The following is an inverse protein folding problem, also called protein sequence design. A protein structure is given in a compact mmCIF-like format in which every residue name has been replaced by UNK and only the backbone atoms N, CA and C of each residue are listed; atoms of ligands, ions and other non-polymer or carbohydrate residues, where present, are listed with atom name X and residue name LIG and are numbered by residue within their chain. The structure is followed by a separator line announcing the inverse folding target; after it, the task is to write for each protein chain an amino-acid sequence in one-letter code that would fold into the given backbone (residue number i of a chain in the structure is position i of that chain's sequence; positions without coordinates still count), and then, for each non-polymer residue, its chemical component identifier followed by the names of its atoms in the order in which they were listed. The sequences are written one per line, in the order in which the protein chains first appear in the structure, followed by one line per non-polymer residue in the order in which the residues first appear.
data_IF_897616242434
#
_entry.id   IF_897616242434
#
_cell.length_a   1.000
_cell.length_b   1.000
_cell.length_c   1.000
_cell.angle_alpha   90.00
_cell.angle_beta   90.00
_cell.angle_gamma   90.00
#
_symmetry.space_group_name_H-M   'P 1'
#
loop_
_entity.id
_entity.type
_entity.pdbx_description
1 polymer ?
#
# COMPACT_ATOMS: atom_id res chain seq x y z
N UNK A 1 -6.08 -11.92 -24.29
CA UNK A 1 -6.20 -11.03 -23.38
C UNK A 1 -7.07 -9.70 -23.52
N UNK A 2 -7.99 -9.21 -23.36
CA UNK A 2 -9.02 -8.40 -24.18
C UNK A 2 -8.37 -6.75 -23.06
N UNK A 3 -7.85 -5.97 -24.36
CA UNK A 3 -8.51 -4.71 -24.32
C UNK A 3 -7.72 -3.25 -23.18
N UNK A 4 -7.73 -3.63 -21.95
CA UNK A 4 -7.90 -2.72 -20.91
C UNK A 4 -6.88 -2.71 -20.03
N UNK A 5 -5.97 -3.14 -20.12
CA UNK A 5 -4.47 -3.38 -19.69
C UNK A 5 -4.15 -3.80 -17.97
N UNK A 6 -6.11 -3.86 -17.26
CA UNK A 6 -5.64 -4.13 -16.05
C UNK A 6 -6.05 -5.47 -15.64
N UNK A 7 -5.01 -6.95 -14.77
CA UNK A 7 -5.70 -7.58 -13.91
C UNK A 7 -5.92 -8.06 -12.82
N UNK A 8 -6.81 -8.75 -12.45
CA UNK A 8 -6.51 -9.30 -10.92
C UNK A 8 -5.62 -9.87 -10.57
N UNK A 9 -4.85 -9.53 -9.42
CA UNK A 9 -3.80 -9.88 -8.44
C UNK A 9 -4.46 -11.46 -7.97
N UNK A 10 -3.95 -12.43 -7.91
CA UNK A 10 -3.97 -13.47 -7.08
C UNK A 10 -3.27 -13.27 -6.36
N UNK A 11 -2.18 -12.87 -5.78
CA UNK A 11 -0.97 -12.56 -4.39
C UNK A 11 -0.17 -11.41 -4.84
N UNK A 12 0.21 -10.47 -3.73
CA UNK A 12 0.93 -9.73 -3.42
C UNK A 12 2.09 -10.17 -2.78
N UNK A 13 3.43 -10.17 -3.02
CA UNK A 13 4.57 -10.19 -2.18
C UNK A 13 5.63 -9.35 -2.07
N UNK A 14 5.98 -8.90 -1.20
CA UNK A 14 6.64 -7.91 -0.62
C UNK A 14 8.20 -8.40 -0.52
N UNK A 15 8.82 -7.91 -0.92
CA UNK A 15 10.72 -8.52 -1.14
C UNK A 15 10.80 -9.83 -0.50
N UNK A 16 10.74 -10.58 -1.92
CA UNK A 16 10.98 -12.50 -1.61
C UNK A 16 12.79 -11.89 -1.35
N UNK A 17 12.78 -13.42 -0.92
CA UNK A 17 14.36 -13.94 -1.23
C UNK A 17 14.49 -14.25 -2.57
N UNK A 18 16.14 -14.17 -2.49
CA UNK A 18 16.49 -14.14 -3.67
C UNK A 18 16.55 -15.64 -4.78
N UNK A 19 16.29 -16.34 -4.28
CA UNK A 19 15.82 -17.92 -5.26
C UNK A 19 13.89 -18.17 -5.38
N UNK A 20 13.40 -17.63 -4.55
CA UNK A 20 12.29 -16.74 -4.90
C UNK A 20 11.67 -16.26 -5.54
N UNK A 21 12.77 -14.79 -5.94
CA UNK A 21 12.62 -13.95 -6.96
C UNK A 21 12.54 -14.51 -8.36
N UNK A 22 13.74 -15.45 -8.26
CA UNK A 22 13.89 -16.19 -9.25
C UNK A 22 13.26 -16.52 -9.72
N UNK A 23 12.27 -17.42 -9.32
CA UNK A 23 11.19 -18.24 -9.57
C UNK A 23 10.20 -17.41 -10.13
N UNK A 24 10.02 -16.40 -9.66
CA UNK A 24 9.15 -15.28 -10.19
C UNK A 24 9.59 -14.64 -11.44
N UNK A 25 10.82 -14.35 -11.69
CA UNK A 25 11.19 -14.13 -13.19
C UNK A 25 10.83 -15.13 -14.04
N UNK A 26 11.41 -16.40 -13.73
CA UNK A 26 11.58 -17.34 -14.73
C UNK A 26 10.38 -17.85 -14.89
N UNK A 27 9.09 -17.48 -14.39
CA UNK A 27 7.51 -18.02 -14.39
C UNK A 27 6.62 -17.14 -15.76
N UNK A 28 7.46 -16.13 -15.25
CA UNK A 28 6.72 -14.55 -16.52
C UNK A 28 5.15 -14.51 -15.54
N UNK A 29 5.19 -14.92 -14.66
CA UNK A 29 3.39 -14.51 -14.26
C UNK A 29 3.62 -13.45 -12.56
N UNK A 30 5.08 -12.93 -12.71
CA UNK A 30 5.04 -11.72 -11.71
C UNK A 30 5.39 -10.53 -12.27
N UNK A 31 5.14 -9.24 -11.53
CA UNK A 31 5.26 -8.15 -11.70
C UNK A 31 6.03 -7.45 -10.94
N UNK A 32 7.05 -6.07 -11.22
CA UNK A 32 7.41 -5.44 -9.95
C UNK A 32 6.46 -4.50 -9.64
N UNK A 33 6.30 -4.34 -8.40
CA UNK A 33 5.17 -3.25 -7.68
C UNK A 33 6.37 -1.93 -7.96
N UNK A 34 5.09 -1.17 -8.54
CA UNK A 34 5.94 0.08 -8.67
C UNK A 34 6.13 1.02 -7.48
N UNK A 35 5.25 0.58 -6.73
CA UNK A 35 5.15 1.86 -5.45
C UNK A 35 4.04 3.17 -5.82
N UNK A 36 3.03 2.85 -6.99
CA UNK A 36 2.37 3.45 -7.38
C UNK A 36 0.64 2.91 -7.22
N UNK A 37 0.04 2.74 -6.03
CA UNK A 37 -1.07 2.90 -6.36
C UNK A 37 -2.35 3.83 -6.21
N UNK A 38 -3.66 3.18 -6.72
CA UNK A 38 -4.50 3.84 -6.71
C UNK A 38 -6.37 3.61 -5.88
N UNK A 39 -6.76 3.84 -5.23
CA UNK A 39 -8.06 3.11 -4.66
C UNK A 39 -8.78 4.61 -3.80
N UNK A 40 -9.88 4.22 -3.62
CA UNK A 40 -10.75 5.02 -3.05
C UNK A 40 -10.51 5.55 -1.60
N UNK A 41 -10.64 6.62 -1.30
CA UNK A 41 -10.08 6.23 0.32
C UNK A 41 -11.01 5.75 1.24
N UNK A 42 -12.67 5.59 1.34
CA UNK A 42 -13.30 4.80 2.13
C UNK A 42 -12.56 3.66 1.82
N UNK A 43 -12.72 2.77 0.49
CA UNK A 43 -11.56 1.34 0.55
C UNK A 43 -10.46 1.03 1.18
N UNK A 44 -9.27 2.34 1.32
CA UNK A 44 -8.56 2.03 2.17
C UNK A 44 -8.22 2.10 3.72
N UNK A 45 -9.66 2.97 3.71
CA UNK A 45 -10.14 2.92 5.29
C UNK A 45 -10.78 1.45 5.59
N UNK A 46 -11.49 1.10 5.36
CA UNK A 46 -12.14 -0.24 5.46
C UNK A 46 -10.52 -1.10 5.68
N UNK A 47 -10.15 -1.14 4.63
CA UNK A 47 -9.32 -1.98 4.92
C UNK A 47 -8.01 -1.96 6.04
N UNK A 48 -7.86 -0.65 6.55
CA UNK A 48 -7.00 -0.07 7.59
C UNK A 48 -7.66 -0.61 9.05
N UNK A 49 -8.85 -0.10 8.38
CA UNK A 49 -9.98 -0.67 9.77
C UNK A 49 -9.50 -2.43 10.13
N UNK A 50 -9.85 -3.05 8.83
CA UNK A 50 -10.02 -4.53 9.02
C UNK A 50 -8.29 -5.19 9.28
N UNK A 51 -7.42 -4.67 8.25
CA UNK A 51 -5.93 -5.58 8.70
C UNK A 51 -5.42 -4.60 9.18
N UNK A 52 -5.13 -3.61 10.09
CA UNK A 52 -4.33 -2.75 10.72
C UNK A 52 -4.75 -1.70 11.93
N UNK A 53 -6.07 -1.87 12.78
CA UNK A 53 -6.86 -1.38 13.65
C UNK A 53 -6.36 -0.18 14.35
N UNK A 54 -4.27 -0.87 15.05
CA UNK A 54 -3.93 0.12 15.62
C UNK A 54 -3.38 0.91 14.44
N UNK A 55 -3.11 0.87 13.66
CA UNK A 55 -2.77 2.07 12.82
C UNK A 55 -3.60 2.66 12.04
N UNK A 56 -4.66 2.55 11.95
CA UNK A 56 -6.01 3.44 11.81
C UNK A 56 -6.40 4.09 13.17
N UNK A 57 -6.53 3.58 14.75
CA UNK A 57 -6.87 4.48 15.45
C UNK A 57 -5.93 5.34 16.20
N UNK A 58 -4.46 4.42 16.06
CA UNK A 58 -3.31 5.73 16.58
C UNK A 58 -3.24 7.05 15.39
N UNK A 59 -3.44 6.71 13.86
CA UNK A 59 -3.60 7.70 13.27
C UNK A 59 -4.76 8.67 13.22
N UNK A 60 -5.72 8.36 13.15
CA UNK A 60 -7.30 8.85 13.32
C UNK A 60 -6.69 9.98 15.01
N UNK A 61 -5.77 9.29 15.61
CA UNK A 61 -6.30 10.29 17.03
C UNK A 61 -4.80 11.35 16.88
N UNK A 62 -3.79 10.98 16.11
CA UNK A 62 -3.14 12.19 15.88
C UNK A 62 -3.78 13.36 14.73
N UNK A 63 -4.20 12.54 13.81
CA UNK A 63 -5.07 13.49 13.03
C UNK A 63 -6.44 14.33 13.47
N UNK A 64 -6.81 13.84 14.19
CA UNK A 64 -7.68 14.88 15.27
C UNK A 64 -7.31 15.67 16.16
N UNK A 65 -5.91 15.79 16.22
CA UNK A 65 -5.05 16.44 17.57
C UNK A 65 -4.23 17.40 16.81
N UNK A 66 -4.48 17.33 15.25
CA UNK A 66 -3.93 18.01 14.24
C UNK A 66 -4.18 19.73 14.62
N UNK A 67 -2.76 20.42 14.69
CA UNK A 67 -3.16 22.00 14.77
C UNK A 67 -3.05 22.36 12.99
N UNK A 68 -3.54 23.42 13.06
CA UNK A 68 -3.10 23.90 11.10
C UNK A 68 -3.16 25.31 11.64
N UNK A 69 -1.79 25.99 10.86
CA UNK A 69 -1.20 26.94 10.60
C UNK A 69 -1.24 27.68 9.18
N UNK A 70 -1.07 28.77 8.63
CA UNK A 70 -0.76 28.89 7.50
C UNK A 70 -0.24 27.94 6.55
N UNK A 71 0.92 27.08 6.74
CA UNK A 71 1.88 26.69 6.33
C UNK A 71 1.40 24.95 6.19
N UNK A 72 0.17 24.60 7.04
CA UNK A 72 -0.49 23.67 6.66
C UNK A 72 -0.93 22.54 8.12
N UNK A 73 -1.48 21.66 7.53
CA UNK A 73 -2.08 20.69 9.10
C UNK A 73 -0.77 19.58 9.68
N UNK A 74 0.01 20.46 10.63
CA UNK A 74 0.43 19.24 11.67
C UNK A 74 -0.18 18.57 12.46
N UNK A 75 0.60 16.94 12.50
CA UNK A 75 0.12 16.28 13.64
C UNK A 75 1.14 16.04 14.67
N UNK A 76 0.64 16.01 16.00
CA UNK A 76 1.65 16.57 17.20
C UNK A 76 2.52 15.07 17.05
N UNK A 77 3.95 15.42 17.27
CA UNK A 77 4.83 14.63 17.12
C UNK A 77 4.04 13.53 18.30
N UNK A 78 4.02 13.82 19.50
CA UNK A 78 3.89 12.84 20.64
C UNK A 78 2.85 11.24 20.24
N UNK A 79 1.71 12.25 19.14
CA UNK A 79 0.71 11.21 18.68
C UNK A 79 1.35 10.36 17.44
N UNK A 80 1.87 10.87 15.72
CA UNK A 80 2.03 10.58 15.33
C UNK A 80 3.49 9.49 15.57
N UNK A 81 4.33 9.71 16.85
CA UNK A 81 5.10 8.50 16.68
C UNK A 81 4.59 7.33 17.29
N UNK A 82 3.34 7.44 17.54
CA UNK A 82 2.81 6.06 18.39
C UNK A 82 1.93 5.22 16.99
N UNK A 83 2.13 5.96 15.97
CA UNK A 83 1.71 5.06 15.06
C UNK A 83 3.05 3.53 15.23
N UNK A 84 2.23 2.46 14.61
CA UNK A 84 3.12 1.73 14.03
C UNK A 84 3.49 1.83 13.05
N UNK A 85 5.43 1.81 12.40
CA UNK A 85 5.75 2.15 11.31
C UNK A 85 5.86 0.75 10.52
N UNK A 86 5.47 1.13 9.58
CA UNK A 86 5.45 -0.33 8.49
C UNK A 86 5.19 0.28 7.12
N UNK A 87 4.97 -0.65 5.73
CA UNK A 87 4.99 0.00 4.82
C UNK A 87 3.68 -0.49 4.32
N UNK A 88 2.58 0.19 3.67
CA UNK A 88 0.78 0.04 3.00
C UNK A 88 1.12 -1.27 1.96
N UNK A 89 2.82 -2.19 1.56
CA UNK A 89 2.64 -3.12 1.29
C UNK A 89 2.89 -4.60 2.10
N UNK A 90 3.41 -4.14 3.07
CA UNK A 90 3.16 -5.31 4.21
C UNK A 90 1.81 -5.34 5.18
N UNK A 91 1.65 -3.99 5.32
CA UNK A 91 0.15 -3.44 6.27
C UNK A 91 -1.26 -4.20 5.45
N UNK A 92 -1.00 -3.56 4.18
CA UNK A 92 -2.42 -3.61 3.14
C UNK A 92 -2.14 -4.51 1.94
N UNK A 93 -1.65 -4.45 1.30
CA UNK A 93 -1.61 -5.03 0.14
C UNK A 93 -1.30 -6.64 0.12
N UNK A 94 -0.47 -7.29 0.76
CA UNK A 94 -0.16 -8.60 1.18
C UNK A 94 -1.53 -9.43 1.31
N UNK A 95 -2.16 -8.69 2.51
CA UNK A 95 -3.36 -8.73 3.20
C UNK A 95 -4.80 -8.98 2.02
N UNK A 96 -4.48 -7.63 1.42
CA UNK A 96 -5.77 -7.36 1.12
C UNK A 96 -6.67 -8.51 -0.08
N UNK A 97 -8.11 -7.95 -0.21
CA UNK A 97 -8.81 -8.91 -1.51
C UNK A 97 -8.85 -7.41 -2.69
N UNK A 98 -9.30 -8.81 -3.71
CA UNK A 98 -10.04 -7.77 -4.70
C UNK A 98 -8.72 -6.54 -5.21
N UNK A 99 -7.58 -6.97 -5.14
CA UNK A 99 -6.48 -6.19 -6.09
C UNK A 99 -6.54 -6.21 -7.63
N UNK A 100 -6.73 -5.11 -8.36
CA UNK A 100 -6.06 -5.20 -9.48
C UNK A 100 -4.65 -4.28 -10.15
N UNK A 101 -4.01 -4.96 -11.16
CA UNK A 101 -3.11 -4.40 -11.34
C UNK A 101 -3.06 -3.80 -13.00
N UNK A 102 -2.44 -2.55 -13.14
CA UNK A 102 -2.29 -2.33 -14.31
C UNK A 102 -0.89 -2.00 -15.12
N UNK A 103 -0.40 -2.81 -16.16
CA UNK A 103 0.94 -3.53 -16.71
C UNK A 103 1.49 -1.60 -16.96
N UNK A 104 2.58 -1.00 -16.20
CA UNK A 104 2.83 0.11 -16.84
C UNK A 104 3.70 -0.53 -17.88
N UNK A 105 3.99 1.03 -18.82
CA UNK A 105 4.27 0.65 -20.75
C UNK A 105 5.51 1.13 -20.54
N UNK A 106 5.69 2.29 -19.45
CA UNK A 106 7.17 3.39 -19.33
C UNK A 106 8.18 3.16 -18.76
N UNK A 107 9.58 3.56 -19.20
CA UNK A 107 10.54 3.50 -18.18
C UNK A 107 10.61 3.74 -16.78
N UNK A 108 10.78 2.58 -15.70
CA UNK A 108 10.89 3.08 -14.38
C UNK A 108 11.75 2.37 -14.27
N UNK A 109 12.42 3.26 -12.45
CA UNK A 109 13.24 2.49 -11.94
C UNK A 109 13.42 3.26 -10.68
N UNK A 110 13.72 2.85 -9.08
CA UNK A 110 13.14 3.10 -7.78
C UNK A 110 13.89 3.92 -7.37
#
# INVERSE_FOLDING_TARGET
ANGDGAAAVSRFVEKPNVETAQKYLSSGRFYWNAGIFLFRADTMQKALIELQPEIWDTAERAFRSATTDISGLYLPQRFYSAVPSTSIDYAVMEHAQGIAMVTASFRWND
#
